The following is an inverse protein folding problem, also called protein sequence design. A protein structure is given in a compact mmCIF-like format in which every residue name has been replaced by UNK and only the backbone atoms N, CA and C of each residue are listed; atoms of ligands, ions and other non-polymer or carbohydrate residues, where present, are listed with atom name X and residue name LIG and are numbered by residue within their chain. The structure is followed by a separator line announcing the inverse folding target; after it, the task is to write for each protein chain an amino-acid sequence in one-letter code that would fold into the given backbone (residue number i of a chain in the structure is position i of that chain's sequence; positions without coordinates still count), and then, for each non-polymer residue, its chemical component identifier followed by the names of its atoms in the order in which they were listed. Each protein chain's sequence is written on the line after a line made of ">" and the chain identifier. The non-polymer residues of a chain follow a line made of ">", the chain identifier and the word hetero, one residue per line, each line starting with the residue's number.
data_IF_142791842600
#
_entry.id   IF_142791842600
#
_cell.length_a   1.000
_cell.length_b   1.000
_cell.length_c   1.000
_cell.angle_alpha   90.00
_cell.angle_beta   90.00
_cell.angle_gamma   90.00
#
_symmetry.space_group_name_H-M   'P 1'
#
loop_
_entity.id
_entity.type
_entity.pdbx_description
1 polymer ?
#
# COMPACT_ATOMS: atom_id res chain seq x y z
N UNK A 1 23.83 -5.09 14.23
CA UNK A 1 23.43 -6.14 13.34
C UNK A 1 22.37 -4.49 12.48
N UNK A 2 22.29 -4.71 11.46
CA UNK A 2 21.96 -3.57 10.91
C UNK A 2 21.36 -3.79 9.41
N UNK A 3 20.01 -3.71 8.76
CA UNK A 3 19.67 -4.28 7.88
C UNK A 3 19.80 -3.10 6.51
N UNK A 4 20.41 -2.19 7.06
CA UNK A 4 20.61 -0.63 6.12
C UNK A 4 21.78 -1.33 5.80
N UNK A 5 23.02 -1.82 6.07
CA UNK A 5 24.13 -2.43 5.43
C UNK A 5 24.25 -3.83 6.35
N UNK A 6 24.41 -5.14 5.44
CA UNK A 6 24.43 -6.48 5.57
C UNK A 6 25.75 -7.02 5.06
N UNK A 7 26.88 -6.28 5.39
CA UNK A 7 27.93 -7.14 4.21
C UNK A 7 28.25 -5.54 2.93
N UNK A 8 28.06 -4.57 3.26
CA UNK A 8 27.97 -3.58 2.37
C UNK A 8 26.57 -3.52 1.09
N UNK A 9 25.71 -4.27 2.04
CA UNK A 9 24.47 -4.45 0.95
C UNK A 9 23.57 -3.76 2.16
N UNK A 10 22.27 -2.95 1.12
CA UNK A 10 21.37 -2.14 1.66
C UNK A 10 20.27 -2.82 1.27
N UNK A 11 19.39 -3.67 2.35
CA UNK A 11 17.85 -4.33 2.37
C UNK A 11 16.87 -3.56 2.64
N UNK A 12 16.82 -2.30 2.90
CA UNK A 12 15.80 -1.95 3.30
C UNK A 12 15.21 -0.89 1.83
N UNK A 13 13.79 -0.99 2.07
CA UNK A 13 12.99 0.34 0.78
C UNK A 13 12.95 1.71 1.43
N UNK A 14 12.79 2.42 0.02
CA UNK A 14 12.88 3.87 0.55
C UNK A 14 12.00 4.44 1.69
N UNK A 15 12.28 5.72 2.34
CA UNK A 15 11.83 6.29 3.35
C UNK A 15 10.13 6.60 2.62
N UNK A 16 9.56 6.54 3.41
CA UNK A 16 8.06 7.35 3.32
C UNK A 16 7.68 8.10 4.44
N UNK A 17 6.49 9.41 3.67
CA UNK A 17 5.98 10.08 4.60
C UNK A 17 4.40 10.26 4.46
N UNK A 18 4.15 9.62 5.45
CA UNK A 18 2.50 9.63 5.63
C UNK A 18 1.69 11.00 5.91
N UNK A 19 2.11 11.77 5.92
CA UNK A 19 1.45 13.19 6.32
C UNK A 19 1.64 14.26 5.38
N UNK A 20 2.00 13.88 4.21
CA UNK A 20 1.32 14.90 2.68
C UNK A 20 0.43 13.88 1.76
N UNK A 21 -0.27 14.35 1.11
CA UNK A 21 -0.50 15.79 0.55
C UNK A 21 -1.26 16.28 1.86
N UNK A 22 -1.73 15.55 3.07
CA UNK A 22 -2.60 15.99 4.11
C UNK A 22 -2.49 14.80 5.18
N UNK A 23 -2.47 15.69 6.61
CA UNK A 23 -2.58 14.80 7.63
C UNK A 23 -2.79 13.86 7.41
N UNK A 24 -2.76 12.41 7.86
CA UNK A 24 -3.36 11.00 7.93
C UNK A 24 -2.50 10.13 9.00
N UNK A 25 -3.36 9.82 9.86
CA UNK A 25 -2.86 8.73 10.71
C UNK A 25 -2.84 7.69 10.70
N UNK A 26 -1.58 7.01 9.57
CA UNK A 26 -1.47 5.86 8.64
C UNK A 26 0.01 5.44 9.09
N UNK A 27 0.70 5.60 10.04
CA UNK A 27 1.64 4.96 11.19
C UNK A 27 1.87 3.74 11.19
N UNK A 28 1.00 2.95 11.23
CA UNK A 28 0.49 1.17 11.70
C UNK A 28 0.56 0.65 9.94
N UNK A 29 0.07 1.32 9.52
CA UNK A 29 -0.02 0.88 8.04
C UNK A 29 1.44 0.75 7.17
N UNK A 30 2.33 2.64 7.13
CA UNK A 30 3.56 2.34 6.90
C UNK A 30 4.41 1.88 7.35
N UNK A 31 4.34 1.54 8.71
CA UNK A 31 5.50 0.55 9.52
C UNK A 31 5.46 -0.93 9.00
N UNK A 32 3.96 -1.55 9.01
CA UNK A 32 3.77 -2.70 8.72
C UNK A 32 4.21 -2.95 7.13
N UNK A 33 3.83 -2.25 6.35
CA UNK A 33 3.76 -2.32 5.16
C UNK A 33 5.55 -2.52 4.29
N UNK A 34 6.51 -1.57 4.76
CA UNK A 34 7.55 -1.57 5.26
C UNK A 34 8.38 -2.58 5.53
N UNK A 35 8.17 -3.02 6.54
CA UNK A 35 8.73 -3.78 7.18
C UNK A 35 8.42 -5.25 6.21
N UNK A 36 7.48 -5.41 5.74
CA UNK A 36 6.71 -6.60 4.95
C UNK A 36 7.58 -6.85 3.36
N UNK A 37 7.95 -5.37 2.92
CA UNK A 37 8.44 -5.23 1.69
C UNK A 37 10.77 -5.69 1.79
N UNK A 38 10.68 -5.17 3.50
CA UNK A 38 12.25 -5.02 3.42
C UNK A 38 12.41 -6.49 3.61
N UNK A 39 11.39 -7.25 4.44
CA UNK A 39 11.67 -9.03 4.09
C UNK A 39 11.62 -9.37 2.70
N UNK A 40 10.53 -9.13 1.65
CA UNK A 40 10.70 -9.49 0.76
C UNK A 40 11.76 -9.54 -0.48
N UNK A 41 12.53 -8.13 0.59
CA UNK A 41 13.94 -7.29 -0.37
C UNK A 41 14.91 -8.75 0.31
N UNK A 42 15.02 -9.00 1.48
CA UNK A 42 15.88 -9.88 2.43
C UNK A 42 15.46 -11.41 1.47
N UNK A 43 14.16 -11.80 1.63
CA UNK A 43 13.87 -13.44 0.98
C UNK A 43 14.85 -13.36 -0.49
N UNK A 44 14.43 -12.07 -1.56
CA UNK A 44 15.24 -11.46 -2.99
C UNK A 44 16.85 -11.76 -2.83
N UNK A 45 17.58 -11.71 -1.78
CA UNK A 45 18.80 -11.18 -1.45
C UNK A 45 19.17 -10.30 -2.31
N UNK A 46 18.41 -9.16 -1.84
CA UNK A 46 18.29 -8.12 -3.07
C UNK A 46 18.13 -7.60 -4.22
N UNK A 47 17.84 -8.98 -4.86
CA UNK A 47 18.17 -8.53 -6.38
C UNK A 47 16.79 -8.45 -6.84
N UNK A 48 16.88 -7.63 -8.06
CA UNK A 48 15.86 -6.76 -8.51
C UNK A 48 15.14 -5.85 -7.85
N UNK A 49 14.03 -5.26 -8.82
CA UNK A 49 13.56 -4.39 -8.34
C UNK A 49 12.83 -4.17 -6.46
N UNK A 50 12.95 -3.10 -6.05
CA UNK A 50 12.12 -3.03 -4.39
C UNK A 50 10.81 -3.22 -4.86
N UNK A 51 9.97 -3.90 -4.18
CA UNK A 51 8.60 -4.67 -3.90
C UNK A 51 8.01 -3.24 -2.92
N UNK A 52 7.23 -2.02 -3.63
CA UNK A 52 6.23 -1.35 -3.66
C UNK A 52 4.82 -1.59 -2.89
N UNK A 53 4.47 -1.97 -1.70
CA UNK A 53 2.87 -2.90 -1.50
C UNK A 53 1.86 -1.60 -1.67
N UNK A 54 1.20 -1.62 -2.11
CA UNK A 54 0.05 -0.78 -2.36
C UNK A 54 -0.78 -0.54 -1.10
N UNK A 55 -0.07 1.16 -0.57
CA UNK A 55 -0.41 1.84 0.40
C UNK A 55 -1.74 2.16 0.58
N UNK A 56 -2.53 2.86 -1.03
CA UNK A 56 -3.71 3.42 -0.82
C UNK A 56 -4.61 2.51 -1.21
N UNK A 57 -4.22 1.44 -1.54
CA UNK A 57 -5.13 0.11 -2.04
C UNK A 57 -5.98 -0.43 -0.72
N UNK A 58 -5.11 -0.51 0.55
CA UNK A 58 -4.93 -1.25 1.54
C UNK A 58 -5.48 0.31 2.57
N UNK A 59 -5.33 1.65 2.58
CA UNK A 59 -6.30 2.59 3.29
C UNK A 59 -7.37 2.66 3.04
N UNK A 60 -8.05 2.77 1.48
CA UNK A 60 -9.36 2.62 1.45
C UNK A 60 -10.12 1.17 1.39
N UNK A 61 -9.24 0.39 1.92
CA UNK A 61 -10.30 -1.51 2.34
C UNK A 61 -9.97 -1.89 3.46
N UNK A 62 -9.19 -1.32 4.45
CA UNK A 62 -8.61 -1.53 5.77
C UNK A 62 -10.03 -1.11 6.83
N UNK A 63 -10.44 -0.07 6.75
CA UNK A 63 -12.00 -0.12 7.29
C UNK A 63 -13.17 -0.78 6.25
N UNK A 64 -12.98 -1.01 5.48
CA UNK A 64 -14.38 -1.98 5.02
C UNK A 64 -14.54 -3.58 4.85
N UNK A 65 -15.66 -4.20 4.80
CA UNK A 65 -15.78 -5.47 5.35
C UNK A 65 -15.10 -6.57 5.28
N UNK A 66 -13.99 -6.20 3.94
CA UNK A 66 -12.80 -6.90 4.00
C UNK A 66 -11.81 -7.03 4.83
N UNK A 67 -11.33 -5.82 5.41
CA UNK A 67 -10.48 -5.42 6.06
C UNK A 67 -10.88 -5.67 7.41
N UNK A 68 -11.97 -5.20 7.93
CA UNK A 68 -12.85 -5.97 9.15
C UNK A 68 -13.26 -7.42 9.21
N UNK A 69 -13.00 -7.99 8.08
CA UNK A 69 -13.84 -9.54 8.25
C UNK A 69 -12.84 -10.63 9.35
N UNK A 70 -11.64 -10.31 9.35
CA UNK A 70 -10.72 -10.78 10.48
C UNK A 70 -10.37 -10.56 11.57
N UNK A 71 -11.74 -9.74 12.29
CA UNK A 71 -11.49 -8.82 13.54
C UNK A 71 -10.90 -7.37 13.80
N UNK A 72 -10.82 -6.84 12.34
CA UNK A 72 -10.00 -5.81 12.37
C UNK A 72 -10.76 -4.34 13.02
N UNK A 73 -9.75 -3.84 13.81
CA UNK A 73 -9.73 -2.57 14.54
C UNK A 73 -9.30 -1.00 13.98
N UNK A 74 -8.78 -1.28 13.06
CA UNK A 74 -7.88 0.07 12.40
C UNK A 74 -9.24 0.68 11.59
N UNK A 75 -9.00 1.89 11.99
CA UNK A 75 -9.99 3.06 11.38
C UNK A 75 -8.94 4.17 10.42
N UNK A 76 -8.47 3.57 9.65
CA UNK A 76 -7.96 4.24 8.06
C UNK A 76 -6.74 5.78 8.29
N UNK A 77 -7.54 6.54 8.42
CA UNK A 77 -6.60 7.82 8.67
C UNK A 77 -6.85 8.36 10.35
N UNK A 78 -7.41 7.86 11.08
CA UNK A 78 -7.64 8.06 12.66
C UNK A 78 -6.98 6.72 13.15
N UNK A 79 -6.23 6.06 12.66
CA UNK A 79 -5.19 5.47 13.32
C UNK A 79 -5.79 3.73 13.04
N UNK A 80 -4.67 3.31 13.64
CA UNK A 80 -5.27 1.26 13.20
C UNK A 80 -4.12 0.17 14.44
N UNK A 81 -3.93 -0.63 13.75
CA UNK A 81 -3.10 -1.56 14.29
C UNK A 81 -2.30 -2.50 13.06
N UNK A 82 -1.16 -2.81 13.17
CA UNK A 82 -0.08 -3.58 12.27
C UNK A 82 -0.48 -4.90 12.33
N UNK A 83 -1.23 -5.70 13.08
CA UNK A 83 -1.67 -6.97 12.98
C UNK A 83 -2.67 -6.76 11.76
N UNK A 84 -3.54 -6.00 11.95
CA UNK A 84 -4.60 -5.93 10.63
C UNK A 84 -4.05 -5.88 9.20
N UNK A 85 -3.24 -5.22 9.40
CA UNK A 85 -2.39 -5.08 8.10
C UNK A 85 -1.73 -6.44 7.65
N UNK A 86 -1.21 -7.42 8.31
CA UNK A 86 -0.89 -8.63 8.18
C UNK A 86 -1.56 -9.49 7.86
N UNK A 87 -2.82 -9.53 8.26
CA UNK A 87 -4.19 -10.09 8.42
C UNK A 87 -4.44 -9.72 6.82
N UNK A 88 -4.90 -8.87 6.42
CA UNK A 88 -5.04 -8.48 5.16
C UNK A 88 -4.33 -9.02 3.96
N UNK A 89 -2.72 -8.63 4.47
CA UNK A 89 -2.07 -9.17 3.29
C UNK A 89 -2.10 -10.52 3.26
N UNK A 90 -2.31 -11.40 4.36
CA UNK A 90 -2.31 -13.02 4.04
C UNK A 90 -3.68 -13.11 3.72
N UNK A 91 -4.88 -12.35 4.09
CA UNK A 91 -6.00 -13.19 3.44
C UNK A 91 -6.83 -12.59 2.23
N UNK A 92 -5.52 -11.99 1.88
CA UNK A 92 -6.52 -10.87 0.75
C UNK A 92 -5.47 -10.67 -0.64
N UNK A 93 -4.33 -10.13 0.25
CA UNK A 93 -3.32 -9.76 -0.58
C UNK A 93 -3.39 -8.66 -0.51
N UNK A 94 -1.92 -7.60 -1.29
CA UNK A 94 -2.01 -6.30 -1.63
C UNK A 94 -1.32 -6.02 -3.15
N UNK A 95 -1.57 -5.18 -4.12
CA UNK A 95 -1.09 -4.80 -5.37
C UNK A 95 0.00 -4.15 -5.17
N UNK A 96 0.83 -3.95 -6.14
CA UNK A 96 1.87 -2.94 -6.01
C UNK A 96 1.34 -1.18 -6.15
N UNK A 97 2.24 -0.74 -5.68
CA UNK A 97 1.98 0.92 -5.06
C UNK A 97 1.72 1.68 -6.76
N UNK A 98 1.73 1.18 -7.46
CA UNK A 98 1.27 1.90 -9.01
C UNK A 98 0.04 1.94 -8.86
N UNK A 99 -0.51 0.70 -8.26
CA UNK A 99 -1.97 0.07 -8.68
C UNK A 99 -2.73 1.25 -8.04
N UNK A 100 -2.30 2.17 -7.44
CA UNK A 100 -3.15 2.94 -6.30
C UNK A 100 -2.46 4.26 -5.63
N UNK A 101 -1.80 5.13 -6.09
CA UNK A 101 -0.40 6.26 -5.41
C UNK A 101 -1.41 7.04 -4.04
N UNK A 102 -0.32 6.48 -3.32
CA UNK A 102 -0.78 6.85 -1.51
C UNK A 102 -1.22 8.67 -1.79
N UNK A 103 -2.62 8.62 -0.99
CA UNK A 103 -3.09 10.13 -1.76
C UNK A 103 -3.28 10.88 0.48
N UNK A 104 -3.09 10.28 1.23
CA UNK A 104 -3.12 10.26 2.80
C UNK A 104 -4.72 10.85 3.33
N UNK A 105 -5.57 9.52 2.52
CA UNK A 105 -7.13 9.96 3.26
C UNK A 105 -7.86 8.73 2.31
N UNK A 106 -8.75 8.26 2.77
CA UNK A 106 -9.56 7.53 2.43
C UNK A 106 -10.52 8.07 1.26
N UNK A 107 -9.54 7.78 -0.20
CA UNK A 107 -10.31 8.24 -1.42
C UNK A 107 -11.81 7.60 -1.66
N UNK A 108 -11.69 5.85 -1.71
CA UNK A 108 -12.56 5.23 -2.74
C UNK A 108 -13.30 4.13 -1.29
N UNK A 109 -14.72 3.70 -1.77
CA UNK A 109 -15.16 3.20 -1.60
C UNK A 109 -14.25 1.50 -2.03
N UNK A 110 -14.77 0.42 -0.86
CA UNK A 110 -13.46 -1.17 -1.42
C UNK A 110 -13.90 -1.81 -2.56
N UNK A 111 -13.50 -1.52 -3.84
CA UNK A 111 -14.01 -2.10 -4.68
C UNK A 111 -12.73 -2.15 -5.91
N UNK A 112 -13.03 -2.91 -6.96
CA UNK A 112 -11.83 -2.97 -7.81
C UNK A 112 -11.16 -1.94 -8.09
N UNK A 113 -11.33 -0.78 -8.22
CA UNK A 113 -11.07 0.64 -8.31
C UNK A 113 -9.96 0.86 -7.19
N UNK A 114 -10.28 0.78 -5.93
CA UNK A 114 -9.34 1.03 -4.87
C UNK A 114 -8.38 0.03 -4.87
N UNK A 115 -8.47 -0.87 -5.26
CA UNK A 115 -7.71 -1.69 -5.47
C UNK A 115 -6.13 -1.35 -6.19
N UNK A 116 -6.84 -1.41 -7.57
CA UNK A 116 -6.21 -1.18 -8.55
C UNK A 116 -6.69 -0.18 -9.77
N UNK A 117 -6.63 0.69 -10.25
CA UNK A 117 -6.93 1.72 -11.14
C UNK A 117 -5.48 2.11 -12.13
N UNK A 118 -6.25 2.48 -13.29
CA UNK A 118 -5.79 3.46 -14.11
C UNK A 118 -6.42 4.49 -15.40
N UNK A 119 -6.22 5.51 -14.88
CA UNK A 119 -6.99 6.51 -16.26
C UNK A 119 -6.08 7.08 -17.16
N UNK A 120 -5.03 6.22 -17.94
CA UNK A 120 -4.54 7.11 -19.13
C UNK A 120 -4.97 6.98 -19.98
N UNK A 121 -4.58 7.97 -20.51
CA UNK A 121 -5.60 9.00 -21.80
C UNK A 121 -5.28 7.81 -22.78
N UNK A 122 -6.46 7.46 -23.59
CA UNK A 122 -6.05 6.37 -24.78
C UNK A 122 -5.89 7.11 -26.08
N UNK A 123 -5.39 6.42 -27.04
CA UNK A 123 -5.03 7.65 -28.20
C UNK A 123 -6.11 7.19 -29.27
N UNK A 124 -7.18 7.03 -29.02
CA UNK A 124 -8.14 6.48 -29.92
C UNK A 124 -9.00 7.58 -29.69
N UNK A 125 -9.45 8.56 -31.44
CA UNK A 125 -10.33 8.96 -32.00
C UNK A 125 -11.65 9.93 -31.31
N UNK A 126 -12.11 8.90 -30.29
CA UNK A 126 -13.29 8.83 -29.27
C UNK A 126 -13.13 8.93 -28.06
N UNK A 127 -12.06 10.56 -27.78
CA UNK A 127 -13.08 11.07 -25.97
C UNK A 127 -13.63 10.57 -25.77
N UNK A 128 -14.47 9.39 -25.72
CA UNK A 128 -15.54 8.93 -24.66
C UNK A 128 -14.69 8.67 -23.42
N UNK A 129 -15.27 9.58 -22.67
CA UNK A 129 -14.88 10.17 -20.87
C UNK A 129 -13.55 9.57 -20.46
N UNK A 130 -12.79 10.02 -19.85
CA UNK A 130 -11.74 9.77 -18.85
C UNK A 130 -12.10 8.49 -17.70
N UNK A 131 -11.61 7.36 -18.33
CA UNK A 131 -12.75 6.19 -17.86
C UNK A 131 -11.60 5.57 -16.86
N UNK A 132 -11.38 6.07 -15.80
CA UNK A 132 -10.24 4.84 -14.97
C UNK A 132 -10.69 3.57 -15.10
N UNK A 133 -10.06 2.08 -15.59
CA UNK A 133 -10.35 1.18 -15.22
C UNK A 133 -9.78 0.45 -14.08
#
# INVERSE_FOLDING_TARGET
>A
FDWSNVNGKNYLSPSWNQHVPTYCGSCYLHASLTAAQDRIKVAKRGEGPDVMLGRQSLLNCITAKEGKASGGVSEGCRGGDSLDVYRYMHDIGLPDETCNTYQAKETMVCDARAQCMNCMPYAEPVMENFKCW
#
